data_IF_712124570213
#
_entry.id   IF_712124570213
#
_cell.length_a   1.000
_cell.length_b   1.000
_cell.length_c   1.000
_cell.angle_alpha   90.00
_cell.angle_beta   90.00
_cell.angle_gamma   90.00
#
_symmetry.space_group_name_H-M   'P 1'
#
loop_
_entity.id
_entity.type
_entity.pdbx_description
1 polymer ?
#
# COMPACT_ATOMS: atom_id res chain seq x y z
N UNK A 1 38.34 -16.10 -28.52
CA UNK A 1 37.06 -15.25 -29.71
C UNK A 1 35.88 -15.32 -28.92
N UNK A 2 35.58 -13.96 -28.47
CA UNK A 2 34.80 -13.68 -27.46
C UNK A 2 33.43 -13.32 -28.75
N UNK A 3 32.34 -14.28 -28.74
CA UNK A 3 31.11 -13.34 -29.26
C UNK A 3 30.39 -12.40 -28.74
N UNK A 4 30.73 -11.31 -29.78
CA UNK A 4 29.45 -9.82 -29.78
C UNK A 4 28.52 -10.52 -29.82
N UNK A 5 28.28 -10.42 -28.71
CA UNK A 5 26.31 -10.79 -29.08
C UNK A 5 25.97 -9.02 -28.96
N UNK A 6 25.68 -9.09 -30.74
CA UNK A 6 25.08 -7.61 -30.62
C UNK A 6 23.65 -7.49 -29.92
N UNK A 7 23.67 -6.88 -28.37
CA UNK A 7 22.09 -6.50 -28.69
C UNK A 7 21.13 -5.66 -30.02
N UNK A 8 20.28 -6.05 -30.31
CA UNK A 8 19.79 -5.59 -31.18
C UNK A 8 18.41 -4.99 -30.57
N UNK A 9 18.45 -3.63 -30.37
CA UNK A 9 17.33 -2.55 -29.61
C UNK A 9 16.54 -2.52 -30.83
N UNK A 10 15.21 -3.56 -30.67
CA UNK A 10 13.89 -3.35 -31.47
C UNK A 10 12.91 -2.21 -31.06
N UNK A 11 13.04 -0.58 -31.37
CA UNK A 11 12.08 0.03 -31.30
C UNK A 11 11.21 0.32 -31.76
N UNK A 12 10.15 -0.20 -31.66
CA UNK A 12 9.17 -0.14 -32.48
C UNK A 12 8.13 0.96 -31.71
N UNK A 13 7.66 1.88 -32.69
CA UNK A 13 6.22 2.47 -32.48
C UNK A 13 4.97 2.16 -32.30
N UNK A 14 5.16 1.36 -32.52
CA UNK A 14 3.96 0.47 -32.07
C UNK A 14 3.37 0.12 -31.02
N UNK A 15 3.33 0.57 -29.92
CA UNK A 15 2.87 0.54 -28.13
C UNK A 15 1.18 -0.20 -28.03
N UNK A 16 1.08 -1.09 -27.56
CA UNK A 16 -0.50 -1.56 -27.45
C UNK A 16 -0.92 -0.80 -26.38
N UNK A 17 -2.23 -0.24 -25.88
CA UNK A 17 -2.78 -0.17 -24.40
C UNK A 17 -2.52 -0.46 -23.36
N UNK A 18 -1.82 -2.17 -23.59
CA UNK A 18 -1.73 -2.79 -22.58
C UNK A 18 -0.24 -3.16 -22.35
N UNK A 19 0.26 -2.34 -23.15
CA UNK A 19 1.75 -3.26 -23.35
C UNK A 19 2.96 -2.67 -22.27
N UNK A 20 2.65 -3.84 -20.80
CA UNK A 20 3.53 -3.56 -19.44
C UNK A 20 5.16 -3.66 -19.35
N UNK A 21 5.59 -4.09 -21.11
CA UNK A 21 7.03 -4.36 -21.34
C UNK A 21 7.79 -5.24 -20.06
N UNK A 22 6.85 -6.16 -19.01
CA UNK A 22 7.46 -6.41 -18.08
C UNK A 22 8.97 -7.42 -18.24
N UNK A 23 9.05 -7.96 -19.36
CA UNK A 23 10.40 -8.16 -19.91
C UNK A 23 11.79 -7.36 -19.55
N UNK A 24 11.55 -6.02 -20.08
CA UNK A 24 12.30 -5.11 -20.26
C UNK A 24 12.42 -4.09 -18.27
N UNK A 25 11.82 -4.21 -18.17
CA UNK A 25 11.21 -3.81 -16.53
C UNK A 25 12.10 -4.78 -15.84
N UNK A 26 12.23 -6.13 -15.65
CA UNK A 26 13.12 -7.01 -15.27
C UNK A 26 14.76 -6.74 -15.46
N UNK A 27 14.68 -6.51 -16.58
CA UNK A 27 16.20 -5.94 -17.18
C UNK A 27 16.46 -5.07 -16.41
N UNK A 28 16.05 -3.80 -15.71
CA UNK A 28 16.29 -3.12 -15.10
C UNK A 28 16.19 -2.83 -13.33
N UNK A 29 16.27 -4.42 -13.06
CA UNK A 29 15.57 -4.73 -11.33
C UNK A 29 16.82 -3.88 -10.78
N UNK A 30 18.49 -3.97 -11.00
CA UNK A 30 18.84 -3.16 -10.47
C UNK A 30 18.86 -1.62 -10.07
N UNK A 31 18.08 -0.73 -11.28
CA UNK A 31 17.57 -0.06 -11.34
C UNK A 31 16.38 0.58 -10.36
N UNK A 32 15.58 -0.81 -10.24
CA UNK A 32 14.66 -0.74 -9.45
C UNK A 32 15.27 -1.08 -7.53
N UNK A 33 16.22 -1.50 -7.37
CA UNK A 33 16.78 -1.67 -6.46
C UNK A 33 17.44 -0.21 -5.61
N UNK A 34 17.85 0.40 -6.86
CA UNK A 34 18.88 1.27 -6.61
C UNK A 34 17.27 2.54 -6.31
N UNK A 35 16.08 2.49 -6.76
CA UNK A 35 15.29 3.38 -6.43
C UNK A 35 14.78 3.06 -5.03
N UNK A 36 14.38 1.77 -4.71
CA UNK A 36 13.99 1.53 -3.32
C UNK A 36 14.75 1.70 -2.50
N UNK A 37 16.35 1.74 -2.52
CA UNK A 37 17.24 2.25 -1.31
C UNK A 37 17.02 3.71 -1.25
N UNK A 38 17.21 4.50 -2.72
CA UNK A 38 16.97 5.63 -1.95
C UNK A 38 15.91 6.31 -1.87
N UNK A 39 14.58 5.88 -2.16
CA UNK A 39 13.42 6.10 -1.87
C UNK A 39 13.19 5.79 0.12
N UNK A 40 13.88 4.82 0.50
CA UNK A 40 13.86 4.40 1.79
C UNK A 40 15.29 5.52 2.99
N UNK A 41 16.30 5.79 2.46
CA UNK A 41 17.44 6.12 2.52
C UNK A 41 16.66 8.19 2.80
N UNK A 42 16.18 8.63 1.22
CA UNK A 42 16.02 9.88 1.62
C UNK A 42 15.03 10.27 2.46
N UNK A 43 13.74 9.39 3.29
CA UNK A 43 12.74 9.84 3.78
C UNK A 43 13.35 9.46 5.62
N UNK A 44 14.53 8.86 5.91
CA UNK A 44 15.25 9.34 7.02
C UNK A 44 16.48 9.85 7.27
N UNK A 45 16.71 10.16 6.12
CA UNK A 45 18.26 11.07 5.95
C UNK A 45 18.04 12.82 6.36
N UNK A 46 18.93 13.07 7.46
CA UNK A 46 18.94 14.37 7.91
C UNK A 46 17.74 14.76 8.89
N UNK A 47 17.29 13.72 9.52
CA UNK A 47 16.23 13.35 10.46
C UNK A 47 16.34 12.96 11.56
N UNK A 48 16.15 13.61 13.13
CA UNK A 48 17.04 13.87 14.39
C UNK A 48 16.99 12.16 14.79
N UNK A 49 15.53 11.74 14.65
CA UNK A 49 15.84 10.60 15.22
C UNK A 49 15.53 9.60 13.58
N UNK A 50 15.89 9.73 12.99
CA UNK A 50 16.50 8.80 11.95
C UNK A 50 15.24 7.85 11.53
N UNK A 51 15.89 6.35 11.51
CA UNK A 51 14.30 5.54 11.16
C UNK A 51 13.44 5.04 12.41
N UNK A 52 13.90 5.76 13.10
CA UNK A 52 13.22 5.43 14.60
C UNK A 52 11.64 5.89 14.29
N UNK A 53 11.59 6.69 13.15
CA UNK A 53 10.04 7.57 13.21
C UNK A 53 9.08 6.35 12.53
N UNK A 54 9.92 5.28 11.90
CA UNK A 54 9.06 3.96 11.40
C UNK A 54 8.38 3.85 12.18
N UNK A 55 8.59 3.29 13.41
CA UNK A 55 8.20 2.87 14.89
C UNK A 55 7.54 3.73 15.58
N UNK A 56 8.19 5.15 15.90
CA UNK A 56 7.17 5.81 16.87
C UNK A 56 6.29 6.54 16.05
N UNK A 57 5.77 6.61 15.06
CA UNK A 57 4.99 7.12 14.88
C UNK A 57 3.13 6.07 15.09
N UNK A 58 3.51 4.91 14.08
CA UNK A 58 2.42 3.99 14.49
C UNK A 58 2.13 3.70 15.72
N UNK A 59 2.98 3.68 16.61
CA UNK A 59 3.44 3.60 18.35
C UNK A 59 2.07 4.67 19.16
N UNK A 60 3.02 5.71 18.69
CA UNK A 60 1.92 6.91 19.31
C UNK A 60 0.43 6.96 19.02
N UNK A 61 0.44 6.83 16.94
CA UNK A 61 -0.85 7.06 17.16
C UNK A 61 -2.22 5.82 17.32
N UNK A 62 -1.38 4.63 17.85
CA UNK A 62 -2.08 3.25 18.18
C UNK A 62 -2.39 3.58 19.55
N UNK A 63 -1.53 4.35 20.20
CA UNK A 63 -1.68 4.80 21.87
C UNK A 63 -2.67 5.59 21.71
N UNK A 64 -2.46 6.69 21.04
CA UNK A 64 -4.07 7.91 21.17
C UNK A 64 -5.32 6.99 20.58
N UNK A 65 -5.18 6.41 19.31
CA UNK A 65 -6.65 5.45 19.24
C UNK A 65 -7.39 4.77 20.11
N UNK A 66 -6.29 4.13 21.13
CA UNK A 66 -6.37 3.40 22.39
C UNK A 66 -7.24 4.03 23.31
N UNK A 67 -6.31 4.77 23.32
CA UNK A 67 -6.88 6.10 24.59
C UNK A 67 -8.14 6.49 24.17
N UNK A 68 -8.66 6.69 22.94
CA UNK A 68 -9.75 8.12 22.38
C UNK A 68 -11.03 6.91 21.87
N UNK A 69 -10.56 5.94 21.28
CA UNK A 69 -11.53 5.06 20.59
C UNK A 69 -12.17 4.23 21.90
N UNK A 70 -11.03 3.27 22.03
CA UNK A 70 -11.56 2.17 22.95
C UNK A 70 -11.78 2.92 24.60
N UNK A 71 -10.64 3.57 25.28
CA UNK A 71 -11.09 4.52 26.36
C UNK A 71 -12.09 5.21 26.24
N UNK A 72 -12.26 6.34 25.69
CA UNK A 72 -13.20 7.41 26.03
C UNK A 72 -14.58 7.24 25.07
N UNK A 73 -14.06 6.96 23.85
CA UNK A 73 -15.34 6.57 23.44
C UNK A 73 -16.11 5.00 23.22
N UNK A 74 -15.36 4.10 24.32
CA UNK A 74 -15.40 3.05 24.65
C UNK A 74 -16.12 1.91 23.24
N UNK A 75 -15.00 1.87 22.15
CA UNK A 75 -15.63 0.87 20.98
C UNK A 75 -14.68 -0.22 21.31
N UNK A 76 -15.49 -1.18 21.25
CA UNK A 76 -15.09 -3.01 21.32
C UNK A 76 -14.08 -3.18 20.47
N UNK A 77 -13.30 -3.89 20.65
CA UNK A 77 -11.99 -4.64 19.84
C UNK A 77 -12.11 -5.99 19.61
N UNK A 78 -13.40 -6.10 20.25
CA UNK A 78 -14.04 -8.10 19.66
C UNK A 78 -12.48 -8.77 20.67
N UNK A 79 -12.55 -8.55 21.89
CA UNK A 79 -11.63 -9.31 22.81
C UNK A 79 -10.43 -9.10 22.69
N UNK A 80 -9.55 -8.41 21.32
CA UNK A 80 -8.21 -8.12 20.81
C UNK A 80 -8.18 -7.13 21.94
N UNK A 81 -6.52 -7.18 22.75
CA UNK A 81 -5.97 -5.86 23.59
C UNK A 81 -6.05 -5.05 22.51
N UNK A 82 -6.95 -3.71 23.38
CA UNK A 82 -7.36 -2.61 22.61
C UNK A 82 -5.99 -1.66 21.49
N UNK A 83 -4.58 -1.59 22.43
CA UNK A 83 -3.51 -1.30 22.21
C UNK A 83 -3.04 -2.19 20.01
N UNK A 84 -3.04 -3.40 20.58
CA UNK A 84 -2.50 -4.11 19.31
C UNK A 84 -3.76 -4.24 18.15
N UNK A 85 -5.09 -4.17 18.76
CA UNK A 85 -5.87 -3.78 17.48
C UNK A 85 -5.24 -3.02 16.85
N UNK A 86 -5.40 -1.63 17.09
CA UNK A 86 -5.48 -0.23 16.47
C UNK A 86 -3.88 -0.54 15.60
N UNK A 87 -2.67 -0.74 16.35
CA UNK A 87 -1.10 -1.19 15.95
C UNK A 87 -1.19 -2.17 15.04
N UNK A 88 -2.01 -3.29 14.61
CA UNK A 88 -2.11 -3.93 13.83
C UNK A 88 -2.67 -3.64 12.17
N UNK A 89 -4.45 -2.92 12.73
CA UNK A 89 -4.75 -2.25 11.98
C UNK A 89 -4.30 -1.08 10.97
N UNK A 90 -3.57 -0.41 11.96
CA UNK A 90 -2.68 1.01 11.11
C UNK A 90 -1.37 0.66 10.54
N UNK A 91 -0.94 -0.79 10.65
CA UNK A 91 0.12 -0.97 10.05
C UNK A 91 -0.02 -1.73 8.28
N UNK A 92 -1.37 -2.39 8.55
CA UNK A 92 -2.17 -2.93 7.04
C UNK A 92 -2.59 -1.36 6.13
N UNK A 93 -3.26 -0.40 7.00
CA UNK A 93 -4.15 0.71 6.28
C UNK A 93 -2.44 1.61 5.98
N UNK A 94 -1.80 1.35 6.69
CA UNK A 94 -0.79 2.31 6.27
C UNK A 94 0.16 1.89 4.87
N UNK A 95 0.44 0.75 4.97
CA UNK A 95 0.77 0.12 4.43
C UNK A 95 -0.06 0.57 2.39
N UNK A 96 -0.97 0.47 2.55
CA UNK A 96 -2.38 0.28 1.47
C UNK A 96 -2.24 2.16 1.02
N UNK A 97 -1.90 2.52 2.17
CA UNK A 97 -2.19 4.58 2.05
C UNK A 97 -0.71 5.03 1.59
N UNK A 98 0.42 4.24 1.98
CA UNK A 98 1.55 4.64 1.58
C UNK A 98 1.84 3.79 -0.34
N UNK A 99 1.36 2.77 -0.18
CA UNK A 99 1.17 2.74 -1.86
C UNK A 99 0.50 3.52 -2.16
N UNK A 100 -0.43 3.78 -2.32
CA UNK A 100 -1.35 4.72 -3.29
C UNK A 100 -0.39 6.27 -3.26
N UNK A 101 -0.11 6.67 -1.97
CA UNK A 101 0.01 8.10 -2.14
C UNK A 101 1.96 8.44 -2.52
N UNK A 102 2.26 7.52 -2.70
CA UNK A 102 4.02 7.69 -3.36
C UNK A 102 4.01 7.78 -4.59
N UNK A 103 2.66 6.49 -5.33
CA UNK A 103 2.29 6.31 -6.72
C UNK A 103 1.74 7.37 -7.40
N UNK A 104 0.69 7.87 -6.44
CA UNK A 104 0.51 9.11 -6.63
C UNK A 104 0.75 10.73 -7.54
N UNK A 105 1.98 10.26 -6.66
CA UNK A 105 3.21 11.53 -6.88
C UNK A 105 4.42 11.55 -8.00
N UNK A 106 4.44 10.07 -8.88
CA UNK A 106 5.44 9.22 -9.63
C UNK A 106 5.66 10.38 -10.57
N UNK A 107 4.96 11.16 -11.32
CA UNK A 107 5.09 11.77 -12.25
C UNK A 107 5.93 13.34 -12.14
N UNK A 108 5.25 13.62 -11.15
CA UNK A 108 5.57 14.78 -10.08
C UNK A 108 7.22 14.75 -9.64
N UNK A 109 7.33 13.89 -8.72
CA UNK A 109 8.64 13.69 -7.95
C UNK A 109 9.75 13.18 -8.99
N UNK A 110 9.86 12.78 -9.78
CA UNK A 110 10.82 12.17 -11.19
C UNK A 110 10.81 12.69 -12.28
N UNK A 111 10.09 13.76 -12.62
CA UNK A 111 10.14 14.32 -14.02
C UNK A 111 11.33 15.17 -14.45
N UNK A 112 11.80 15.47 -13.41
CA UNK A 112 13.40 15.66 -13.93
C UNK A 112 14.30 14.25 -14.59
N UNK A 113 13.94 12.98 -13.67
CA UNK A 113 14.64 11.96 -14.84
C UNK A 113 14.19 11.33 -15.64
N UNK A 114 13.27 11.25 -15.71
CA UNK A 114 12.63 11.03 -17.02
C UNK A 114 12.23 11.60 -18.40
N UNK A 115 12.71 13.20 -18.21
CA UNK A 115 13.25 13.83 -19.42
C UNK A 115 14.91 13.93 -19.28
N UNK A 116 15.65 13.10 -19.09
CA UNK A 116 17.07 13.16 -19.11
C UNK A 116 17.88 11.59 -19.27
N UNK A 117 16.97 10.73 -18.67
CA UNK A 117 17.41 9.23 -18.89
C UNK A 117 16.15 8.35 -19.13
N UNK A 118 16.81 7.48 -20.22
CA UNK A 118 15.75 6.31 -21.34
C UNK A 118 15.20 5.14 -19.80
N UNK A 119 14.90 5.24 -18.86
CA UNK A 119 13.97 3.58 -18.69
C UNK A 119 12.77 3.39 -19.03
N UNK A 120 11.99 2.07 -18.56
CA UNK A 120 10.98 1.75 -18.76
C UNK A 120 10.33 2.31 -17.16
N UNK A 121 9.47 3.36 -17.52
CA UNK A 121 9.12 4.45 -15.91
C UNK A 121 8.48 3.68 -15.24
N UNK A 122 7.70 1.98 -15.53
CA UNK A 122 6.84 1.15 -14.56
C UNK A 122 8.38 0.77 -13.44
N UNK A 123 9.29 1.14 -13.49
CA UNK A 123 10.49 0.80 -13.03
C UNK A 123 10.16 1.71 -11.27
N UNK A 124 9.67 3.36 -11.61
CA UNK A 124 9.76 3.87 -9.98
C UNK A 124 8.23 3.68 -9.66
N UNK A 125 7.12 2.79 -10.07
CA UNK A 125 6.06 2.89 -9.30
C UNK A 125 6.17 1.39 -8.36
N UNK A 126 7.18 0.39 -9.28
CA UNK A 126 7.38 -0.80 -8.56
C UNK A 126 8.31 -0.37 -7.08
N UNK A 127 9.25 0.34 -8.13
CA UNK A 127 10.11 0.41 -6.19
C UNK A 127 10.01 1.41 -5.46
N UNK A 128 8.46 1.99 -5.45
CA UNK A 128 7.86 2.52 -4.51
C UNK A 128 6.76 1.48 -3.49
N UNK A 129 6.28 0.89 -4.43
CA UNK A 129 5.52 -0.42 -3.47
C UNK A 129 6.80 -0.97 -2.75
N UNK A 130 7.58 -1.62 -3.34
CA UNK A 130 8.88 -2.47 -2.92
C UNK A 130 9.20 -1.55 -1.62
N UNK A 131 9.37 -0.39 -1.68
CA UNK A 131 10.00 0.50 -0.67
C UNK A 131 9.12 0.67 0.37
N UNK A 132 7.45 0.05 0.23
CA UNK A 132 6.44 0.46 1.21
C UNK A 132 6.12 -1.03 2.11
N UNK A 133 6.98 -2.11 1.49
CA UNK A 133 6.62 -3.52 1.67
C UNK A 133 8.12 -3.57 3.03
N UNK A 134 8.88 -2.74 2.85
CA UNK A 134 10.06 -2.77 3.50
C UNK A 134 9.43 -2.05 4.75
N UNK A 135 8.93 -1.01 4.90
CA UNK A 135 8.60 0.18 5.87
C UNK A 135 7.57 -0.91 6.62
N UNK A 136 6.31 -1.70 6.26
CA UNK A 136 5.34 -2.19 6.73
C UNK A 136 6.32 -3.75 7.50
N UNK A 137 7.26 -4.25 7.13
CA UNK A 137 8.10 -5.20 7.51
C UNK A 137 8.11 -4.95 8.75
N UNK A 138 9.40 -3.36 8.76
CA UNK A 138 9.51 -2.80 10.16
C UNK A 138 8.34 -2.73 10.93
N UNK A 139 7.09 -2.13 10.39
CA UNK A 139 6.24 -1.86 11.46
C UNK A 139 5.87 -3.08 12.17
N UNK A 140 5.95 -4.54 11.31
CA UNK A 140 4.78 -5.52 11.49
C UNK A 140 5.76 -6.41 13.19
N UNK A 141 7.18 -6.15 12.72
CA UNK A 141 8.08 -6.21 14.10
C UNK A 141 7.45 -5.74 14.91
N UNK A 142 7.13 -4.30 15.20
CA UNK A 142 6.67 -3.96 16.36
C UNK A 142 5.22 -4.71 16.66
N UNK A 143 4.46 -5.00 15.99
CA UNK A 143 3.05 -5.77 15.95
C UNK A 143 3.04 -6.69 16.44
N UNK A 144 4.18 -7.84 16.11
CA UNK A 144 5.17 -8.93 16.00
C UNK A 144 5.33 -9.41 17.88
N UNK A 145 5.99 -8.12 18.24
CA UNK A 145 6.78 -7.99 19.65
C UNK A 145 5.97 -7.55 20.31
N UNK A 146 4.96 -7.11 20.12
CA UNK A 146 3.32 -6.97 21.11
C UNK A 146 2.25 -7.81 21.24
N UNK A 147 2.46 -8.49 20.38
CA UNK A 147 1.72 -10.21 20.13
C UNK A 147 2.33 -10.65 20.89
N UNK A 148 3.59 -11.23 20.96
CA UNK A 148 4.30 -11.94 21.86
C UNK A 148 4.45 -11.98 23.11
N UNK A 149 4.08 -10.40 23.34
CA UNK A 149 3.71 -10.19 25.01
C UNK A 149 2.50 -10.66 25.21
N UNK A 150 1.32 -10.36 24.38
CA UNK A 150 -0.43 -10.68 24.79
C UNK A 150 -0.18 -12.68 24.41
N UNK A 151 0.65 -12.81 23.94
CA UNK A 151 0.61 -14.78 23.79
C UNK A 151 1.07 -14.99 25.06
N UNK A 152 1.99 -14.71 25.78
CA UNK A 152 2.54 -14.84 26.79
C UNK A 152 1.48 -14.59 28.27
N UNK A 153 0.49 -13.74 27.84
CA UNK A 153 -0.47 -13.39 29.22
C UNK A 153 -1.77 -14.55 28.84
N UNK A 154 -1.61 -15.13 27.54
CA UNK A 154 -2.97 -16.07 26.91
C UNK A 154 -4.23 -15.58 26.55
N UNK A 155 -3.89 -13.92 26.32
CA UNK A 155 -5.24 -13.19 25.66
C UNK A 155 -5.51 -13.45 24.44
N UNK A 156 -4.33 -14.11 23.11
CA UNK A 156 -4.64 -14.02 21.77
C UNK A 156 -4.56 -15.70 21.79
N UNK A 157 -5.25 -15.82 20.64
CA UNK A 157 -5.44 -16.80 19.51
C UNK A 157 -5.03 -17.03 17.95
N UNK A 158 -3.48 -16.47 17.65
CA UNK A 158 -3.72 -16.09 16.44
C UNK A 158 -3.23 -17.67 15.51
N UNK A 159 -3.99 -17.46 14.47
CA UNK A 159 -4.39 -18.46 13.54
C UNK A 159 -3.35 -18.45 12.38
N UNK A 160 -2.03 -19.26 13.06
CA UNK A 160 -0.52 -19.42 12.13
C UNK A 160 -0.86 -20.14 10.98
N UNK A 161 -1.63 -20.94 10.42
CA UNK A 161 -2.26 -21.51 9.09
C UNK A 161 -2.31 -20.12 7.70
N UNK A 162 -2.90 -19.47 8.35
CA UNK A 162 -3.14 -18.20 7.71
C UNK A 162 -2.73 -16.66 7.44
N UNK A 163 -1.36 -17.17 7.96
CA UNK A 163 -0.21 -16.45 8.04
C UNK A 163 0.64 -16.54 6.29
N UNK A 164 0.01 -17.52 6.12
CA UNK A 164 0.39 -17.95 4.40
C UNK A 164 -0.63 -16.64 3.38
N UNK A 165 -1.75 -16.05 4.31
CA UNK A 165 -2.08 -14.86 3.46
C UNK A 165 -1.58 -13.82 3.57
N UNK A 166 -0.42 -13.25 4.54
CA UNK A 166 0.05 -11.77 4.45
C UNK A 166 0.64 -11.40 3.15
N UNK A 167 1.73 -12.67 2.30
CA UNK A 167 2.27 -12.47 1.30
C UNK A 167 1.25 -11.75 0.47
N UNK A 168 0.13 -12.52 0.34
CA UNK A 168 -1.26 -12.50 -0.48
C UNK A 168 -1.40 -11.35 -0.29
N UNK A 169 -1.69 -10.72 0.49
CA UNK A 169 -2.29 -9.11 1.04
C UNK A 169 -1.69 -8.07 0.41
N UNK A 170 -0.20 -8.41 0.66
CA UNK A 170 0.91 -7.35 0.37
C UNK A 170 0.69 -7.19 -1.20
N UNK A 171 0.49 -7.91 -1.86
CA UNK A 171 0.50 -8.08 -3.10
C UNK A 171 -0.65 -7.46 -3.75
N UNK A 172 -2.06 -7.74 -2.95
CA UNK A 172 -3.43 -7.48 -3.62
C UNK A 172 -3.28 -5.86 -2.95
N UNK A 173 -3.10 -5.57 -1.60
CA UNK A 173 -2.70 -3.96 -1.58
C UNK A 173 -1.69 -3.23 -2.15
N UNK A 174 -1.39 -3.79 -2.50
CA UNK A 174 0.24 -2.91 -2.83
C UNK A 174 -0.33 -2.53 -5.03
N UNK A 175 -0.94 -3.85 -5.09
CA UNK A 175 -1.45 -3.71 -6.51
C UNK A 175 -2.44 -2.73 -6.43
N UNK A 176 -3.47 -2.51 -5.33
CA UNK A 176 -4.53 -2.10 -5.99
C UNK A 176 -4.06 -0.47 -4.98
N UNK A 177 -3.13 -0.23 -4.32
CA UNK A 177 -2.49 1.27 -3.92
C UNK A 177 -1.87 1.75 -5.04
N UNK A 178 -1.44 1.01 -5.83
CA UNK A 178 -0.30 1.28 -6.95
C UNK A 178 -1.40 1.70 -8.16
N UNK A 179 -2.47 0.97 -8.33
CA UNK A 179 -3.36 1.22 -9.86
C UNK A 179 -3.76 2.30 -8.98
N UNK A 180 -4.90 2.85 -8.24
CA UNK A 180 -5.25 4.11 -7.21
C UNK A 180 -4.29 5.66 -7.85
N UNK A 181 -2.96 4.99 -6.78
CA UNK A 181 -1.82 5.96 -6.81
C UNK A 181 -1.55 6.95 -8.52
N UNK A 182 -1.57 5.79 -9.69
CA UNK A 182 -0.81 5.71 -11.17
C UNK A 182 -1.86 6.18 -11.73
N UNK A 183 -3.39 6.18 -11.14
CA UNK A 183 -4.59 7.16 -12.13
C UNK A 183 -4.37 8.20 -11.58
N UNK A 184 -4.56 8.70 -10.25
CA UNK A 184 -4.01 9.70 -9.67
C UNK A 184 -3.23 10.90 -10.19
N UNK A 185 -1.89 10.14 -10.21
CA UNK A 185 -0.22 10.64 -10.91
C UNK A 185 -0.72 11.06 -12.23
N UNK A 186 -1.50 11.03 -13.33
CA UNK A 186 -1.72 11.22 -14.14
C UNK A 186 -2.38 12.16 -14.09
N UNK A 187 -3.65 12.36 -13.10
CA UNK A 187 -4.27 14.20 -13.09
C UNK A 187 -3.07 15.25 -12.12
N UNK A 188 -2.34 14.32 -11.13
CA UNK A 188 -1.96 15.57 -10.65
C UNK A 188 -0.55 16.23 -11.29
N UNK A 189 -0.08 15.42 -12.29
CA UNK A 189 0.77 16.22 -13.23
C UNK A 189 -0.09 17.24 -14.01
N UNK A 190 -1.15 17.53 -14.44
CA UNK A 190 -1.95 18.58 -14.49
C UNK A 190 -2.34 19.65 -13.45
N UNK A 191 -2.64 19.03 -12.12
CA UNK A 191 -3.18 20.11 -11.52
C UNK A 191 -2.62 19.30 -10.17
N UNK A 192 -1.83 20.57 -9.65
CA UNK A 192 -0.87 19.64 -8.40
C UNK A 192 -1.25 20.04 -7.29
N UNK A 193 -2.57 21.02 -7.61
CA UNK A 193 -3.23 20.55 -5.87
C UNK A 193 -4.24 19.73 -5.24
N UNK A 194 -4.33 19.02 -6.47
CA UNK A 194 -4.79 17.70 -6.26
C UNK A 194 -3.99 16.60 -5.31
N UNK A 195 -2.82 16.97 -4.90
CA UNK A 195 -2.06 15.91 -4.35
C UNK A 195 -2.35 16.72 -2.76
N UNK A 196 -2.77 17.43 -2.88
CA UNK A 196 -3.82 18.00 -1.35
C UNK A 196 -4.77 17.16 -0.94
N UNK A 197 -5.75 17.23 -1.63
CA UNK A 197 -6.92 16.41 -2.25
C UNK A 197 -7.00 14.78 -1.42
N UNK A 198 -5.66 14.17 -2.47
CA UNK A 198 -5.29 13.14 -2.00
C UNK A 198 -4.82 12.44 -0.45
N UNK A 199 -4.08 13.15 -0.24
CA UNK A 199 -3.86 13.11 1.04
C UNK A 199 -5.07 13.42 2.20
N UNK A 200 -5.88 14.05 2.13
CA UNK A 200 -6.90 14.48 2.33
C UNK A 200 -7.86 13.34 2.53
N UNK A 201 -8.09 12.88 1.11
CA UNK A 201 -9.27 12.02 0.93
C UNK A 201 -8.64 10.75 1.44
N UNK A 202 -7.66 10.26 1.07
CA UNK A 202 -6.75 9.12 1.91
C UNK A 202 -6.96 8.77 3.50
N UNK A 203 -6.74 9.89 3.83
CA UNK A 203 -6.70 10.50 5.26
C UNK A 203 -8.60 10.10 5.75
N UNK A 204 -9.44 10.42 4.99
CA UNK A 204 -10.51 10.10 5.38
C UNK A 204 -11.57 8.36 4.95
N UNK A 205 -10.82 8.45 4.19
CA UNK A 205 -10.81 6.70 3.63
C UNK A 205 -10.51 5.77 4.91
N UNK A 206 -9.42 5.99 5.82
CA UNK A 206 -9.25 5.54 6.81
C UNK A 206 -10.35 5.40 7.76
N UNK A 207 -11.06 5.90 7.72
CA UNK A 207 -12.43 6.15 8.44
C UNK A 207 -13.57 5.55 7.89
N UNK A 208 -14.12 5.30 6.69
CA UNK A 208 -14.27 4.36 6.15
C UNK A 208 -14.21 2.73 5.82
N UNK A 209 -12.92 2.70 6.58
CA UNK A 209 -12.22 1.31 6.51
C UNK A 209 -12.35 0.81 8.07
N UNK A 210 -12.40 -0.10 8.04
CA UNK A 210 -12.85 -0.63 9.42
C UNK A 210 -11.15 -1.19 10.10
N UNK A 211 -10.42 0.52 10.27
CA UNK A 211 -9.32 0.50 11.09
C UNK A 211 -9.37 0.51 12.60
N UNK A 212 -10.34 1.41 12.68
CA UNK A 212 -10.42 2.30 13.86
C UNK A 212 -11.43 1.56 14.61
N UNK A 213 -12.23 1.01 14.24
CA UNK A 213 -13.79 -0.34 14.82
C UNK A 213 -13.53 -1.62 14.05
N UNK A 214 -14.25 -2.04 14.58
CA UNK A 214 -14.19 -3.99 14.47
C UNK A 214 -15.55 -4.04 13.54
N UNK A 215 -15.88 -4.45 12.13
CA UNK A 215 -17.20 -5.09 11.56
C UNK A 215 -18.17 -5.19 12.30
N UNK A 216 -17.70 -6.16 13.59
CA UNK A 216 -19.19 -6.90 14.50
C UNK A 216 -19.46 -5.73 14.94
N UNK A 217 -19.17 -4.60 15.29
CA UNK A 217 -19.95 -3.74 16.00
C UNK A 217 -21.37 -2.91 14.78
N UNK A 218 -20.97 -3.18 14.02
CA UNK A 218 -22.02 -3.04 13.14
C UNK A 218 -22.90 -4.01 12.48
N UNK A 219 -24.25 -4.67 13.28
CA UNK A 219 -25.12 -5.02 12.63
C UNK A 219 -25.21 -5.29 11.55
N UNK A 220 -25.93 -6.45 11.19
CA UNK A 220 -26.37 -6.74 9.73
C UNK A 220 -27.35 -5.92 9.37
N UNK A 221 -26.20 -5.24 8.51
CA UNK A 221 -27.40 -3.70 8.00
C UNK A 221 -26.62 -3.83 6.48
N UNK A 222 -27.25 -2.49 5.45
CA UNK A 222 -26.60 -1.98 4.75
C UNK A 222 -25.66 -1.38 5.13
N UNK A 223 -25.38 -0.42 6.20
CA UNK A 223 -23.76 -0.01 6.41
C UNK A 223 -22.72 -0.90 6.92
N UNK A 224 -23.15 -2.25 7.14
CA UNK A 224 -21.56 -3.39 6.86
C UNK A 224 -21.23 -3.75 5.37
N UNK A 225 -22.72 -3.92 4.12
CA UNK A 225 -22.93 -3.94 3.25
C UNK A 225 -21.98 -2.90 2.14
N UNK A 226 -22.03 -1.83 2.44
CA UNK A 226 -21.27 -0.81 2.30
C UNK A 226 -19.70 -0.65 2.33
N UNK A 227 -19.42 -0.51 3.78
CA UNK A 227 -18.35 -1.22 4.37
C UNK A 227 -17.36 -2.06 3.41
N UNK A 228 -18.23 -3.66 3.54
CA UNK A 228 -17.52 -4.46 2.74
C UNK A 228 -17.18 -4.23 1.31
N UNK A 229 -17.91 -3.66 0.71
CA UNK A 229 -17.92 -3.04 -0.56
C UNK A 229 -16.34 -2.24 -0.67
N UNK A 230 -16.16 -1.72 0.13
CA UNK A 230 -14.76 -1.17 -0.04
C UNK A 230 -13.35 -2.61 -0.06
N UNK A 231 -12.43 -2.25 -1.17
CA UNK A 231 -11.59 -3.01 -1.54
C UNK A 231 -10.73 -3.48 -0.21
N UNK A 232 -10.75 -2.82 0.77
CA UNK A 232 -9.10 -2.45 1.72
C UNK A 232 -9.95 -3.26 2.85
N UNK A 233 -11.37 -3.32 3.35
CA UNK A 233 -12.16 -3.65 4.11
C UNK A 233 -11.65 -4.96 4.88
N UNK A 234 -11.74 -5.96 3.63
CA UNK A 234 -11.63 -7.84 4.08
C UNK A 234 -10.15 -7.76 3.99
N UNK A 235 -9.17 -6.73 3.71
CA UNK A 235 -7.67 -7.17 3.45
C UNK A 235 -7.12 -6.81 4.88
N UNK A 236 -8.18 -5.73 5.41
CA UNK A 236 -7.79 -5.11 6.95
C UNK A 236 -8.05 -6.55 8.57
N UNK A 237 -9.55 -6.93 7.87
CA UNK A 237 -10.00 -7.60 8.82
C UNK A 237 -9.35 -9.70 8.58
N UNK A 238 -8.90 -9.72 7.33
CA UNK A 238 -8.22 -11.03 6.97
C UNK A 238 -7.05 -11.13 7.91
N UNK A 239 -6.10 -9.89 8.23
CA UNK A 239 -4.77 -9.50 7.91
C UNK A 239 -4.78 -9.88 10.04
N UNK A 240 -6.18 -9.16 10.32
CA UNK A 240 -6.23 -9.43 12.26
C UNK A 240 -6.57 -10.63 12.32
N UNK A 241 -7.26 -11.21 11.33
CA UNK A 241 -7.87 -12.76 11.71
C UNK A 241 -6.29 -13.48 11.85
N UNK A 242 -5.74 -13.43 10.62
CA UNK A 242 -4.94 -13.88 10.76
C UNK A 242 -3.30 -14.01 11.88
N UNK A 243 -3.35 -13.07 12.13
CA UNK A 243 -2.23 -12.04 13.42
C UNK A 243 -2.90 -11.88 14.56
N UNK A 244 -3.80 -11.88 14.81
CA UNK A 244 -4.78 -11.31 16.09
C UNK A 244 -5.65 -12.80 16.83
N UNK A 245 -5.99 -13.45 15.57
CA UNK A 245 -7.42 -14.60 16.20
C UNK A 245 -8.65 -14.16 15.82
N UNK A 246 -8.67 -13.05 15.90
CA UNK A 246 -10.17 -12.39 15.64
C UNK A 246 -10.46 -11.49 14.17
N UNK A 247 -11.50 -11.32 13.81
CA UNK A 247 -12.27 -10.78 12.33
C UNK A 247 -12.91 -11.38 11.74
N UNK A 248 -13.63 -10.58 11.12
CA UNK A 248 -15.17 -11.44 10.43
C UNK A 248 -14.77 -11.13 9.05
N UNK A 249 -13.89 -12.41 8.60
CA UNK A 249 -14.08 -12.81 6.94
C UNK A 249 -15.01 -12.69 6.14
N UNK A 250 -15.25 -12.23 5.11
CA UNK A 250 -16.37 -12.58 3.88
C UNK A 250 -16.17 -12.91 2.60
N UNK A 251 -15.49 -13.89 2.24
CA UNK A 251 -15.16 -14.36 0.70
C UNK A 251 -15.59 -14.20 0.07
N UNK A 252 -17.09 -13.76 0.20
CA UNK A 252 -17.37 -12.99 -0.91
C UNK A 252 -17.03 -11.63 -1.26
N UNK A 253 -16.64 -10.87 -0.57
CA UNK A 253 -16.67 -9.56 -0.45
C UNK A 253 -15.19 -9.18 -0.63
N UNK A 254 -14.43 -10.25 -0.37
CA UNK A 254 -12.60 -10.84 -0.50
C UNK A 254 -12.86 -10.45 -2.26
N UNK A 255 -13.09 -11.98 -2.84
CA UNK A 255 -13.04 -12.18 -4.10
C UNK A 255 -13.71 -10.45 -5.09
N UNK A 256 -14.90 -9.99 -4.22
CA UNK A 256 -15.18 -8.56 -5.35
C UNK A 256 -14.38 -7.61 -5.00
N UNK A 257 -13.23 -7.58 -4.11
CA UNK A 257 -12.14 -6.93 -4.04
C UNK A 257 -11.38 -7.05 -4.61
N UNK A 258 -10.44 -8.29 -4.98
CA UNK A 258 -10.02 -8.66 -6.16
C UNK A 258 -10.17 -8.27 -7.92
N UNK A 259 -11.43 -8.83 -7.77
CA UNK A 259 -12.17 -8.34 -8.83
C UNK A 259 -11.85 -6.50 -9.22
N UNK A 260 -12.43 -6.05 -8.19
CA UNK A 260 -12.23 -4.47 -8.19
C UNK A 260 -10.46 -4.00 -8.43
N UNK A 261 -9.98 -4.61 -7.97
CA UNK A 261 -8.19 -4.28 -8.11
C UNK A 261 -7.71 -4.51 -9.19
N UNK A 262 -8.42 -5.74 -9.97
CA UNK A 262 -7.49 -5.98 -11.49
C UNK A 262 -8.29 -4.71 -12.19
N UNK A 263 -9.81 -4.71 -12.01
CA UNK A 263 -10.06 -3.39 -12.52
C UNK A 263 -9.53 -2.27 -13.09
N UNK A 264 -8.77 -1.90 -12.06
CA UNK A 264 -8.56 -0.81 -10.78
C UNK A 264 -6.90 -0.74 -12.01
N UNK A 265 -6.07 -2.04 -11.45
CA UNK A 265 -4.38 -2.13 -11.91
C UNK A 265 -5.02 -2.01 -13.57
N UNK A 266 -5.78 -2.51 -14.74
CA UNK A 266 -5.98 -2.50 -16.11
C UNK A 266 -6.44 -0.70 -16.34
N UNK A 267 -7.31 -0.15 -15.13
CA UNK A 267 -7.45 1.08 -15.74
C UNK A 267 -5.86 1.96 -15.47
N UNK A 268 -5.12 1.72 -14.36
CA UNK A 268 -4.18 2.37 -14.01
C UNK A 268 -3.42 2.03 -15.17
N UNK A 269 -3.06 0.83 -15.73
CA UNK A 269 -1.74 0.77 -16.63
C UNK A 269 -2.36 1.36 -18.13
N UNK A 270 -3.44 1.34 -18.38
CA UNK A 270 -4.43 2.18 -19.85
C UNK A 270 -3.59 3.61 -19.70
N UNK A 271 -4.35 4.62 -18.27
CA UNK A 271 -3.98 5.47 -18.33
C UNK A 271 -2.45 6.24 -18.13
N UNK A 272 -1.50 5.08 -17.27
CA UNK A 272 -0.09 5.36 -17.25
C UNK A 272 0.72 5.31 -18.44
N UNK A 273 0.16 4.43 -20.00
CA UNK A 273 0.93 4.22 -21.06
C UNK A 273 0.46 5.33 -21.75
N UNK A 274 -0.52 6.04 -21.49
CA UNK A 274 -1.53 7.38 -21.94
C UNK A 274 -0.82 8.94 -21.54
N UNK A 275 0.09 8.50 -20.58
CA UNK A 275 0.49 9.79 -19.93
C UNK A 275 1.85 9.73 -20.41
N UNK A 276 2.51 8.64 -20.07
CA UNK A 276 3.86 8.57 -20.72
C UNK A 276 4.25 9.21 -21.64
N UNK A 277 3.36 9.02 -22.91
CA UNK A 277 3.22 9.66 -24.17
C UNK A 277 3.22 10.97 -24.47
N UNK A 278 2.34 11.42 -22.90
CA UNK A 278 1.91 12.94 -23.30
C UNK A 278 2.52 13.54 -22.58
N UNK A 279 3.55 13.17 -21.65
CA UNK A 279 4.20 13.79 -20.44
C UNK A 279 5.60 14.46 -20.80
N UNK A 280 6.49 14.28 -21.99
CA UNK A 280 7.54 14.65 -22.24
C UNK A 280 7.25 16.13 -23.55
N UNK A 281 5.69 16.17 -23.90
CA UNK A 281 5.12 17.04 -24.74
C UNK A 281 4.32 18.58 -23.68
N UNK A 282 4.50 17.99 -22.15
CA UNK A 282 4.04 18.73 -21.53
C UNK A 282 4.61 19.69 -20.26
N UNK A 283 6.25 19.09 -20.34
CA UNK A 283 7.24 19.26 -19.10
C UNK A 283 8.35 20.04 -20.26
#
# INVERSE_FOLDING_TARGET
MAENSMYHTHISAKHRWLDLNLKEVWQYRDLIYLFTKRNFVVSYKQTILGPAWIFLTPLFTSIVQAFVFGGIAGIGTDGIPTFLFYLCSNAVWAYFANCLTSNANTFTANAYMFGKVYFPRLTTPISNVISTVIRFGIQMVLVLLFMVYYLFQGTLHPHWLWWLMIPVELVHLGILGMGFGIIISSMTTKYRDLTVLVDFGVSLWMYATPVVYPLSILGEGWMRTLLQINPVTESVELMRYAILGQGTVNWGFYFLSWGMTLVIAVLGIMVFNKVERTFMDTV
#
